data_IF_233950561608
#
_entry.id   IF_233950561608
#
_cell.length_a   1.000
_cell.length_b   1.000
_cell.length_c   1.000
_cell.angle_alpha   90.00
_cell.angle_beta   90.00
_cell.angle_gamma   90.00
#
_symmetry.space_group_name_H-M   'P 1'
#
loop_
_entity.id
_entity.type
_entity.pdbx_description
1 polymer ?
#
# COMPACT_ATOMS: atom_id res chain seq x y z
N UNK A 1 -33.93 -37.95 -9.73
CA UNK A 1 -34.32 -38.30 -10.81
C UNK A 1 -35.54 -37.76 -11.88
N UNK A 2 -35.28 -37.46 -13.04
CA UNK A 2 -36.37 -36.51 -13.43
C UNK A 2 -38.18 -37.38 -13.88
N UNK A 3 -39.43 -37.42 -13.99
CA UNK A 3 -39.55 -36.84 -15.28
C UNK A 3 -39.70 -35.31 -15.04
N UNK A 4 -40.26 -34.80 -15.98
CA UNK A 4 -39.95 -34.46 -17.90
C UNK A 4 -41.42 -34.75 -17.91
N UNK A 5 -42.53 -33.66 -18.24
CA UNK A 5 -43.42 -34.41 -19.14
C UNK A 5 -44.25 -33.16 -20.17
N UNK A 6 -44.38 -33.23 -21.41
CA UNK A 6 -44.74 -32.25 -22.26
C UNK A 6 -45.40 -32.75 -22.84
N UNK A 7 -46.30 -31.71 -24.05
CA UNK A 7 -47.54 -31.90 -24.71
C UNK A 7 -48.92 -31.71 -23.76
N UNK A 8 -49.43 -30.74 -24.30
CA UNK A 8 -49.82 -29.54 -25.31
C UNK A 8 -51.43 -29.76 -26.09
N UNK A 9 -52.21 -28.30 -26.32
CA UNK A 9 -53.18 -27.97 -26.69
C UNK A 9 -54.66 -28.83 -26.62
N UNK A 10 -55.42 -28.06 -26.27
CA UNK A 10 -56.79 -28.01 -26.60
C UNK A 10 -58.06 -26.95 -26.09
N UNK A 11 -57.41 -25.71 -26.31
CA UNK A 11 -58.33 -24.88 -27.89
C UNK A 11 -59.76 -24.62 -27.51
N UNK A 12 -60.36 -23.44 -26.90
CA UNK A 12 -61.44 -22.20 -27.41
C UNK A 12 -63.07 -22.77 -26.69
N UNK A 13 -63.64 -21.99 -26.24
CA UNK A 13 -64.76 -21.42 -26.20
C UNK A 13 -65.82 -21.64 -25.10
N UNK A 14 -66.61 -20.64 -24.66
CA UNK A 14 -66.48 -19.25 -24.99
C UNK A 14 -67.81 -18.39 -24.30
N UNK A 15 -67.40 -17.29 -24.16
CA UNK A 15 -68.80 -16.14 -24.39
C UNK A 15 -69.56 -16.62 -22.45
N UNK A 16 -70.41 -15.72 -21.98
CA UNK A 16 -70.65 -13.80 -22.07
C UNK A 16 -71.37 -13.59 -20.65
N UNK A 17 -71.56 -12.50 -20.50
CA UNK A 17 -71.43 -11.44 -20.70
C UNK A 17 -70.57 -9.88 -20.07
N UNK A 18 -70.42 -8.72 -19.96
CA UNK A 18 -70.15 -7.68 -20.81
C UNK A 18 -71.39 -7.44 -20.43
N UNK A 19 -71.04 -5.74 -20.14
CA UNK A 19 -70.87 -4.25 -19.87
C UNK A 19 -70.67 -3.68 -19.17
N UNK A 20 -70.03 -2.37 -18.76
CA UNK A 20 -69.27 -1.32 -19.26
C UNK A 20 -68.14 -1.06 -17.79
N UNK A 21 -67.54 0.43 -18.08
CA UNK A 21 -66.97 0.87 -19.21
C UNK A 21 -64.78 0.59 -19.15
N UNK A 22 -64.65 1.23 -19.05
CA UNK A 22 -64.02 2.19 -19.86
C UNK A 22 -62.67 3.47 -19.22
N UNK A 23 -61.36 2.79 -19.50
CA UNK A 23 -60.12 3.29 -18.95
C UNK A 23 -59.05 3.06 -19.19
N UNK A 24 -58.36 3.46 -20.00
CA UNK A 24 -56.68 3.08 -20.68
C UNK A 24 -55.70 3.45 -19.80
N UNK A 25 -55.17 2.49 -18.70
CA UNK A 25 -54.51 3.01 -17.79
C UNK A 25 -53.05 1.65 -17.16
N UNK A 26 -53.42 0.42 -16.92
CA UNK A 26 -52.57 -0.20 -16.21
C UNK A 26 -51.25 -0.47 -17.05
N UNK A 27 -51.63 -1.33 -17.92
CA UNK A 27 -50.71 -1.71 -18.94
C UNK A 27 -49.54 -1.24 -19.53
N UNK A 28 -48.81 0.15 -18.89
CA UNK A 28 -47.92 0.81 -19.61
C UNK A 28 -46.80 0.92 -18.57
N UNK A 29 -47.27 0.57 -16.91
CA UNK A 29 -46.14 1.01 -15.83
C UNK A 29 -45.20 -0.12 -15.92
N UNK A 30 -45.36 -1.60 -16.03
CA UNK A 30 -44.21 -2.60 -16.01
C UNK A 30 -42.95 -2.68 -17.04
N UNK A 31 -43.65 -2.19 -18.23
CA UNK A 31 -42.19 -1.98 -19.41
C UNK A 31 -41.49 -0.76 -18.93
N UNK A 32 -41.88 0.22 -18.56
CA UNK A 32 -41.00 1.45 -17.88
C UNK A 32 -40.18 1.15 -16.63
N UNK A 33 -39.94 -0.01 -15.95
CA UNK A 33 -39.50 -0.40 -15.15
C UNK A 33 -38.06 -1.57 -15.39
N UNK A 34 -37.99 -2.33 -15.84
CA UNK A 34 -36.73 -2.42 -16.64
C UNK A 34 -36.03 -1.80 -17.31
N UNK A 35 -36.39 -0.93 -18.11
CA UNK A 35 -35.72 0.21 -18.73
C UNK A 35 -34.95 1.33 -18.36
N UNK A 36 -35.47 1.14 -16.89
CA UNK A 36 -34.78 1.81 -15.68
C UNK A 36 -33.58 1.20 -15.08
N UNK A 37 -33.50 -0.25 -15.08
CA UNK A 37 -32.78 -0.49 -14.14
C UNK A 37 -31.22 -1.08 -15.47
N UNK A 38 -31.38 -0.99 -17.01
CA UNK A 38 -30.56 -1.02 -18.00
C UNK A 38 -29.87 0.08 -18.11
N UNK A 39 -31.23 1.24 -17.88
CA UNK A 39 -30.11 2.81 -17.75
C UNK A 39 -29.47 3.12 -17.03
N UNK A 40 -29.71 2.44 -15.78
CA UNK A 40 -28.46 2.52 -14.33
C UNK A 40 -27.15 1.86 -14.46
N UNK A 41 -27.30 0.70 -15.18
CA UNK A 41 -26.14 -0.56 -15.34
C UNK A 41 -25.43 0.85 -16.32
N UNK A 42 -26.15 1.41 -18.05
CA UNK A 42 -25.53 2.04 -18.65
C UNK A 42 -24.86 3.21 -18.01
N UNK A 43 -25.51 3.86 -17.18
CA UNK A 43 -24.96 5.31 -16.57
C UNK A 43 -24.05 5.02 -15.51
N UNK A 44 -23.83 4.42 -14.60
CA UNK A 44 -22.84 3.99 -13.85
C UNK A 44 -21.21 3.61 -14.71
N UNK A 45 -21.89 2.81 -15.64
CA UNK A 45 -20.45 1.99 -16.26
C UNK A 45 -19.88 3.14 -17.50
N UNK A 46 -20.87 4.25 -17.70
CA UNK A 46 -20.48 5.30 -18.59
C UNK A 46 -19.20 6.71 -17.98
N UNK A 47 -20.11 6.55 -16.38
CA UNK A 47 -19.29 7.85 -15.91
C UNK A 47 -17.91 7.14 -15.55
N UNK A 48 -17.81 6.23 -15.44
CA UNK A 48 -16.13 5.67 -15.49
C UNK A 48 -15.41 5.95 -16.80
N UNK A 49 -15.99 5.42 -18.13
CA UNK A 49 -15.44 5.43 -19.08
C UNK A 49 -15.60 7.11 -20.00
N UNK A 50 -16.78 7.87 -19.54
CA UNK A 50 -16.60 8.94 -20.10
C UNK A 50 -15.53 9.97 -19.08
N UNK A 51 -15.36 9.80 -17.56
CA UNK A 51 -14.27 10.27 -17.27
C UNK A 51 -12.91 9.86 -17.54
N UNK A 52 -12.51 8.88 -18.25
CA UNK A 52 -11.42 8.50 -18.81
C UNK A 52 -11.45 8.63 -20.23
N UNK A 53 -12.41 8.67 -21.09
CA UNK A 53 -12.35 9.23 -22.85
C UNK A 53 -12.46 11.03 -22.86
N UNK A 54 -12.91 11.54 -21.68
CA UNK A 54 -13.08 12.98 -21.28
C UNK A 54 -11.62 13.60 -20.90
N UNK A 55 -10.89 12.64 -20.47
CA UNK A 55 -9.14 13.13 -20.13
C UNK A 55 -8.43 12.53 -20.97
N UNK A 56 -8.59 11.36 -22.16
CA UNK A 56 -7.76 10.79 -23.53
C UNK A 56 -8.15 11.85 -24.71
N UNK A 57 -9.37 12.50 -24.59
CA UNK A 57 -9.51 13.69 -25.81
C UNK A 57 -9.28 15.57 -25.30
N UNK A 58 -9.10 15.20 -24.09
CA UNK A 58 -8.43 16.16 -23.72
C UNK A 58 -6.99 16.83 -23.67
N UNK A 59 -6.01 15.08 -23.59
CA UNK A 59 -4.94 14.89 -23.46
C UNK A 59 -4.21 14.69 -25.07
N UNK A 60 -5.27 14.61 -25.78
CA UNK A 60 -4.68 14.36 -27.23
C UNK A 60 -4.83 15.92 -27.65
N UNK A 61 -5.64 17.15 -27.68
CA UNK A 61 -5.95 18.22 -27.79
C UNK A 61 -4.68 18.82 -27.60
N UNK A 62 -3.96 18.72 -26.10
CA UNK A 62 -2.92 18.80 -25.14
C UNK A 62 -1.90 18.84 -26.76
N UNK A 63 -1.20 17.36 -26.97
CA UNK A 63 -0.22 16.97 -27.56
C UNK A 63 0.07 17.19 -28.84
N UNK A 64 -1.34 17.91 -29.41
CA UNK A 64 -1.50 18.42 -30.86
C UNK A 64 -0.99 19.59 -30.78
N UNK A 65 -0.45 20.43 -30.17
CA UNK A 65 -0.24 22.00 -29.88
C UNK A 65 1.50 21.98 -29.51
N UNK A 66 2.38 20.82 -29.47
CA UNK A 66 3.80 20.95 -29.15
C UNK A 66 4.53 20.40 -29.55
N UNK A 67 4.68 20.82 -31.49
CA UNK A 67 6.11 20.03 -31.81
C UNK A 67 7.10 20.93 -31.20
N UNK A 68 7.03 21.90 -30.87
CA UNK A 68 8.21 22.96 -30.10
C UNK A 68 9.01 22.64 -28.54
N UNK A 69 8.35 21.68 -28.34
CA UNK A 69 8.52 21.68 -26.76
C UNK A 69 8.86 20.18 -26.29
N UNK A 70 10.43 19.56 -26.81
CA UNK A 70 10.92 18.52 -25.89
C UNK A 70 11.18 18.35 -24.93
N UNK A 71 11.69 19.12 -24.00
CA UNK A 71 11.48 19.38 -22.88
C UNK A 71 10.75 19.06 -21.89
N UNK A 72 9.16 18.93 -22.07
CA UNK A 72 8.40 18.89 -21.69
C UNK A 72 7.53 17.78 -21.67
N UNK A 73 7.84 17.04 -22.80
CA UNK A 73 7.40 15.35 -23.12
C UNK A 73 7.82 14.60 -21.76
N UNK A 74 9.18 14.92 -21.64
CA UNK A 74 9.73 13.62 -20.48
C UNK A 74 8.90 14.03 -19.05
N UNK A 75 9.00 15.40 -18.63
CA UNK A 75 8.11 15.78 -17.38
C UNK A 75 6.51 15.85 -17.14
N UNK A 76 6.04 15.10 -18.33
CA UNK A 76 4.61 14.81 -18.57
C UNK A 76 4.70 13.27 -18.37
N UNK A 77 5.21 13.11 -18.91
CA UNK A 77 5.24 11.43 -18.76
C UNK A 77 6.06 10.34 -17.76
N UNK A 78 6.56 11.39 -17.13
CA UNK A 78 7.32 11.44 -15.40
C UNK A 78 5.78 11.13 -14.86
N UNK A 79 5.51 12.58 -15.16
CA UNK A 79 4.09 13.11 -13.84
C UNK A 79 3.19 11.60 -14.26
N UNK A 80 2.67 11.45 -15.32
CA UNK A 80 1.47 10.08 -15.75
C UNK A 80 1.81 9.38 -15.45
N UNK A 81 3.29 8.34 -15.29
CA UNK A 81 3.71 7.27 -14.61
C UNK A 81 3.74 7.52 -13.33
N UNK A 82 4.04 8.64 -12.47
CA UNK A 82 4.40 8.66 -11.08
C UNK A 82 2.42 8.16 -10.51
N UNK A 83 1.53 9.58 -11.71
CA UNK A 83 0.20 9.70 -11.13
C UNK A 83 -0.38 8.03 -11.73
N UNK A 84 0.05 7.27 -11.81
CA UNK A 84 -0.55 5.69 -12.18
C UNK A 84 -0.11 4.72 -11.31
N UNK A 85 1.51 5.10 -10.97
CA UNK A 85 1.60 4.39 -10.15
C UNK A 85 0.96 4.49 -8.01
N UNK A 86 0.40 5.69 -8.54
CA UNK A 86 0.45 6.45 -6.98
C UNK A 86 -0.85 5.64 -6.69
N UNK A 87 -1.79 5.72 -7.76
CA UNK A 87 -2.95 5.04 -8.53
C UNK A 87 -2.81 3.61 -7.87
N UNK A 88 -2.18 2.91 -8.52
CA UNK A 88 -1.81 1.68 -7.82
C UNK A 88 -1.51 1.19 -6.32
N UNK A 89 -0.60 1.98 -5.90
CA UNK A 89 -0.08 2.00 -4.32
C UNK A 89 -1.73 1.64 -3.76
N UNK A 90 -2.46 3.68 -3.84
CA UNK A 90 -3.67 3.54 -2.92
C UNK A 90 -4.50 2.63 -3.21
N UNK A 91 -5.02 1.98 -4.40
CA UNK A 91 -5.76 0.64 -4.59
C UNK A 91 -5.34 -0.16 -3.75
N UNK A 92 -3.76 -1.04 -3.59
CA UNK A 92 -3.22 -2.32 -2.67
C UNK A 92 -3.62 -1.71 -1.51
N UNK A 93 -3.18 -0.32 -0.55
CA UNK A 93 -3.32 0.34 0.20
C UNK A 93 -5.16 -0.01 0.86
N UNK A 94 -6.25 0.38 0.09
CA UNK A 94 -7.05 0.22 0.50
C UNK A 94 -7.86 -1.25 0.55
N UNK A 95 -7.04 -2.15 0.28
CA UNK A 95 -7.55 -3.11 0.82
C UNK A 95 -7.10 -3.96 2.37
N UNK A 96 -6.42 -2.61 2.85
CA UNK A 96 -6.17 -3.00 4.76
C UNK A 96 -7.13 -2.46 5.21
N UNK A 97 -7.32 -2.69 6.24
CA UNK A 97 -8.79 -2.25 7.27
C UNK A 97 -8.45 -0.91 8.34
N UNK A 98 -7.29 -0.64 8.12
CA UNK A 98 -6.98 0.96 8.26
C UNK A 98 -5.78 1.81 7.49
N UNK A 99 -5.46 3.06 7.40
CA UNK A 99 -4.49 3.39 7.04
C UNK A 99 -3.13 3.06 7.25
N UNK A 100 -2.39 2.47 6.40
CA UNK A 100 -1.23 1.46 6.94
C UNK A 100 -0.41 3.06 7.08
N UNK A 101 0.39 3.07 8.44
CA UNK A 101 1.40 4.36 8.56
C UNK A 101 3.57 3.44 7.97
N UNK A 102 3.20 1.97 7.80
CA UNK A 102 4.74 1.77 7.36
C UNK A 102 4.54 0.02 7.42
N UNK A 103 5.66 -0.54 6.42
CA UNK A 103 5.68 -1.71 6.73
C UNK A 103 7.05 -2.69 6.92
N UNK A 104 7.03 -2.87 8.08
CA UNK A 104 8.46 -3.41 9.20
C UNK A 104 8.06 -5.41 9.18
N UNK A 105 9.52 -5.50 9.46
CA UNK A 105 10.32 -6.64 10.09
C UNK A 105 9.98 -6.26 11.77
N UNK A 106 9.47 -6.97 12.53
CA UNK A 106 8.70 -6.94 13.84
C UNK A 106 9.53 -8.03 14.47
N UNK A 107 10.32 -7.73 15.93
CA UNK A 107 11.38 -8.69 16.11
C UNK A 107 10.81 -9.17 17.08
N UNK A 108 10.73 -10.52 17.46
CA UNK A 108 10.02 -11.32 18.25
C UNK A 108 10.61 -11.98 19.40
N UNK A 109 11.66 -11.49 19.54
CA UNK A 109 12.57 -11.31 21.08
C UNK A 109 13.55 -9.53 21.58
N UNK A 110 12.62 -8.90 21.86
CA UNK A 110 13.43 -7.73 22.18
C UNK A 110 14.70 -7.89 23.15
N UNK A 111 14.73 -8.78 23.99
CA UNK A 111 15.86 -9.33 25.22
C UNK A 111 16.67 -9.71 24.18
N UNK A 112 16.71 -10.43 22.99
CA UNK A 112 17.75 -10.75 22.03
C UNK A 112 18.62 -9.87 21.57
N UNK A 113 17.85 -8.51 21.30
CA UNK A 113 18.19 -6.88 20.59
C UNK A 113 19.33 -6.29 21.80
N UNK A 114 18.71 -6.19 22.98
CA UNK A 114 19.02 -5.25 24.10
C UNK A 114 20.15 -6.70 24.53
N UNK A 115 20.86 -7.56 24.70
CA UNK A 115 21.91 -8.83 24.71
C UNK A 115 23.06 -8.29 23.61
N UNK A 116 22.91 -7.76 22.69
CA UNK A 116 23.69 -7.35 21.81
C UNK A 116 24.41 -5.94 22.00
N UNK A 117 23.89 -5.36 22.58
CA UNK A 117 23.75 -3.42 22.90
C UNK A 117 24.76 -3.13 24.12
N UNK A 118 26.17 -2.81 24.49
CA UNK A 118 26.60 -2.42 25.33
C UNK A 118 25.72 -1.76 26.46
N UNK A 119 26.00 -2.19 27.62
CA UNK A 119 25.05 -0.69 28.35
C UNK A 119 25.52 1.06 28.35
N UNK A 120 26.47 0.97 28.48
CA UNK A 120 27.07 2.43 28.21
C UNK A 120 26.76 3.06 26.52
N UNK A 121 26.22 2.54 25.86
CA UNK A 121 25.73 3.00 24.56
C UNK A 121 24.28 3.36 24.59
N UNK A 122 23.38 2.78 25.67
CA UNK A 122 21.96 3.47 26.13
C UNK A 122 21.80 4.18 27.20
N UNK A 123 23.46 5.16 27.87
CA UNK A 123 23.76 5.92 28.94
C UNK A 123 22.74 7.60 28.55
N UNK A 124 21.77 8.09 29.09
CA UNK A 124 21.25 8.98 28.75
C UNK A 124 19.73 8.97 27.95
N UNK A 125 19.44 7.43 27.62
CA UNK A 125 18.24 7.48 26.40
C UNK A 125 17.47 6.73 26.93
N UNK A 126 16.10 6.71 26.19
CA UNK A 126 15.01 6.37 25.92
C UNK A 126 15.16 4.83 25.66
N UNK A 127 15.06 3.58 26.12
CA UNK A 127 14.79 2.67 25.09
C UNK A 127 13.76 1.90 24.53
N UNK A 128 13.48 1.86 23.67
CA UNK A 128 12.38 1.83 22.81
C UNK A 128 11.59 0.25 23.38
N UNK A 129 10.38 0.10 23.76
CA UNK A 129 9.75 -1.04 24.03
C UNK A 129 9.14 -1.92 23.23
N UNK A 130 9.36 -1.82 21.68
CA UNK A 130 8.93 -2.56 20.62
C UNK A 130 10.07 -2.53 19.28
N UNK A 131 10.95 -3.30 19.34
CA UNK A 131 11.82 -3.14 18.14
C UNK A 131 11.52 -4.05 16.54
N UNK A 132 11.67 -3.27 15.43
CA UNK A 132 11.50 -3.28 14.49
C UNK A 132 12.81 -2.94 13.28
N UNK A 133 12.26 -3.35 12.19
CA UNK A 133 13.20 -2.93 10.90
C UNK A 133 12.12 -2.43 9.87
N UNK A 134 11.97 -0.76 9.94
CA UNK A 134 11.39 -0.47 8.51
C UNK A 134 11.71 -0.60 7.27
N UNK A 135 11.11 -1.75 6.45
CA UNK A 135 11.15 -1.80 5.04
C UNK A 135 10.71 -0.53 4.11
N UNK A 136 9.82 -0.22 4.88
CA UNK A 136 8.96 0.96 3.72
C UNK A 136 8.06 2.12 4.84
N UNK A 137 8.41 3.50 4.79
CA UNK A 137 7.21 4.42 5.49
C UNK A 137 6.57 4.73 4.36
N UNK A 138 5.37 4.89 4.72
CA UNK A 138 3.93 5.18 3.66
C UNK A 138 3.80 6.71 4.30
N UNK A 139 3.22 7.04 5.94
CA UNK A 139 2.10 7.81 6.48
C UNK A 139 1.49 8.82 5.35
N UNK A 140 1.98 10.13 5.83
CA UNK A 140 0.93 10.66 4.96
C UNK A 140 1.82 11.28 3.49
N UNK A 141 2.49 10.87 3.08
CA UNK A 141 3.38 10.52 1.47
C UNK A 141 2.59 9.73 0.39
N UNK A 142 2.08 8.93 1.11
CA UNK A 142 1.40 7.75 -0.02
C UNK A 142 2.81 6.67 0.19
N UNK A 143 2.07 5.87 -0.99
CA UNK A 143 3.45 4.97 -1.54
C UNK A 143 3.35 5.43 -3.02
N UNK A 144 4.48 5.27 -3.51
CA UNK A 144 5.21 5.61 -5.04
C UNK A 144 5.91 4.34 -5.43
N UNK A 145 5.61 3.24 -5.16
CA UNK A 145 6.73 1.79 -5.98
C UNK A 145 5.26 0.88 -5.56
N UNK A 146 4.45 0.67 -6.37
CA UNK A 146 3.64 -0.47 -6.38
C UNK A 146 4.22 -1.88 -6.54
N UNK A 147 5.35 -2.50 -7.27
CA UNK A 147 6.05 -3.22 -7.46
C UNK A 147 6.77 -3.95 -6.18
N UNK A 148 7.06 -2.57 -5.17
CA UNK A 148 7.63 -3.03 -3.95
C UNK A 148 6.98 -3.15 -2.86
N UNK A 149 5.28 -2.40 -3.03
CA UNK A 149 4.08 -2.65 -2.31
C UNK A 149 3.82 -3.81 -2.15
N UNK A 150 3.93 -4.46 -3.66
CA UNK A 150 3.29 -6.10 -3.74
C UNK A 150 3.79 -6.98 -3.71
N UNK A 151 5.61 -6.65 -3.71
CA UNK A 151 5.99 -7.98 -3.00
C UNK A 151 5.84 -7.93 -1.19
N UNK A 152 6.30 -7.02 -0.55
CA UNK A 152 5.50 -6.50 0.77
C UNK A 152 4.65 -6.80 1.11
N UNK A 153 3.29 -6.85 0.72
CA UNK A 153 1.98 -7.72 0.57
C UNK A 153 2.50 -9.06 0.78
N UNK A 154 3.28 -9.95 -0.22
CA UNK A 154 3.56 -11.13 -0.35
C UNK A 154 4.12 -11.87 0.96
N UNK A 155 5.02 -11.12 1.52
CA UNK A 155 5.10 -11.56 3.07
C UNK A 155 4.75 -11.25 4.19
N UNK A 156 3.71 -10.89 4.12
CA UNK A 156 2.63 -10.66 5.31
C UNK A 156 2.50 -11.73 6.32
N UNK A 157 3.17 -11.98 7.39
CA UNK A 157 3.27 -13.14 8.40
C UNK A 157 4.66 -14.14 8.08
N UNK A 158 5.29 -13.62 7.13
CA UNK A 158 6.54 -14.67 7.10
C UNK A 158 7.60 -14.25 8.10
N UNK A 159 8.02 -15.39 8.68
CA UNK A 159 9.20 -15.05 9.55
C UNK A 159 10.57 -15.07 8.43
N UNK A 160 11.12 -13.67 8.98
CA UNK A 160 12.29 -13.64 8.25
C UNK A 160 13.43 -13.31 9.10
N UNK A 161 14.88 -14.14 8.98
CA UNK A 161 15.71 -13.56 9.59
C UNK A 161 16.86 -12.58 9.34
N UNK A 162 17.18 -11.59 10.11
CA UNK A 162 18.09 -10.84 9.80
C UNK A 162 19.50 -10.67 10.24
N UNK A 163 20.53 -10.63 9.56
CA UNK A 163 21.75 -10.07 9.72
C UNK A 163 22.14 -8.89 10.43
N UNK A 164 22.81 -9.24 11.62
CA UNK A 164 23.22 -7.47 11.98
C UNK A 164 24.84 -7.22 12.26
N UNK A 165 24.97 -6.35 11.90
CA UNK A 165 26.32 -6.06 11.76
C UNK A 165 27.47 -5.18 12.71
N UNK A 166 26.57 -4.38 13.13
CA UNK A 166 27.14 -3.48 14.15
C UNK A 166 26.11 -2.60 15.43
N UNK A 167 26.28 -2.10 15.95
CA UNK A 167 25.62 -1.33 17.15
C UNK A 167 26.53 0.11 16.88
N UNK A 168 25.49 1.12 16.48
CA UNK A 168 26.05 2.44 16.67
C UNK A 168 25.17 3.46 17.42
N UNK A 169 26.04 4.51 18.13
CA UNK A 169 25.62 5.05 18.97
C UNK A 169 26.43 6.80 19.22
N UNK A 170 25.54 7.66 19.43
CA UNK A 170 26.06 8.78 19.96
C UNK A 170 25.32 9.10 21.27
N UNK A 171 25.39 10.73 21.36
CA UNK A 171 24.43 10.79 22.38
C UNK A 171 23.42 11.28 22.23
N UNK A 172 22.76 11.43 20.84
CA UNK A 172 21.69 11.20 20.34
C UNK A 172 20.11 10.13 20.27
N UNK A 173 21.07 9.23 20.14
CA UNK A 173 20.37 7.66 20.10
C UNK A 173 21.15 6.73 19.84
N UNK A 174 20.73 5.28 19.28
CA UNK A 174 21.28 3.88 19.36
C UNK A 174 20.97 3.18 18.55
N UNK A 175 21.35 2.76 17.92
CA UNK A 175 20.61 1.98 16.58
C UNK A 175 21.93 0.41 16.70
N UNK A 176 21.19 -0.60 16.30
CA UNK A 176 21.64 -2.14 15.02
C UNK A 176 21.61 -1.78 13.66
N UNK A 177 23.12 -1.98 12.86
CA UNK A 177 22.70 -1.88 11.48
C UNK A 177 22.53 -3.21 10.87
N UNK A 178 21.55 -3.13 9.88
CA UNK A 178 21.21 -4.26 9.56
C UNK A 178 21.09 -4.57 8.28
N UNK A 179 22.22 -6.00 7.57
CA UNK A 179 22.56 -6.06 6.30
C UNK A 179 21.08 -6.35 5.63
N UNK A 180 21.23 -5.94 4.41
CA UNK A 180 20.31 -6.44 3.25
C UNK A 180 21.31 -6.56 1.64
N UNK A 181 21.27 -7.15 1.30
CA UNK A 181 22.01 -7.75 0.24
C UNK A 181 21.33 -8.34 -0.79
N UNK A 182 19.73 -7.59 -0.51
CA UNK A 182 18.66 -7.87 -1.78
C UNK A 182 18.50 -9.25 -0.70
N UNK A 183 18.37 -9.28 0.30
CA UNK A 183 18.00 -10.41 1.61
C UNK A 183 16.44 -10.08 1.42
N UNK A 184 15.84 -8.81 1.55
CA UNK A 184 14.83 -8.91 1.45
C UNK A 184 14.12 -7.73 1.11
N UNK A 185 12.53 -7.24 0.45
CA UNK A 185 12.30 -6.18 -0.35
C UNK A 185 12.31 -4.90 0.67
N UNK A 186 12.91 -3.77 0.43
CA UNK A 186 13.26 -2.40 1.16
C UNK A 186 13.50 -1.23 0.37
N UNK A 187 13.01 -0.23 0.95
CA UNK A 187 12.71 1.32 0.22
C UNK A 187 14.08 2.08 1.20
N UNK A 188 14.07 1.64 2.85
CA UNK A 188 15.30 2.05 3.23
C UNK A 188 16.87 1.83 2.62
N UNK A 189 17.45 2.97 2.95
CA UNK A 189 18.72 2.93 2.26
C UNK A 189 19.57 2.20 3.74
N UNK A 190 19.13 2.49 4.90
CA UNK A 190 20.06 2.19 5.79
C UNK A 190 19.35 1.41 7.20
N UNK A 191 18.39 -0.19 6.61
CA UNK A 191 17.82 -1.08 7.15
C UNK A 191 18.60 -1.14 8.61
N UNK A 192 17.64 -0.93 9.72
CA UNK A 192 18.17 -1.02 11.07
C UNK A 192 17.17 -1.02 12.32
N UNK A 193 17.61 -1.53 13.30
CA UNK A 193 17.16 -1.45 14.33
C UNK A 193 16.74 -0.42 15.29
N UNK A 194 16.04 0.88 15.41
CA UNK A 194 16.62 1.61 16.70
C UNK A 194 16.40 1.13 18.27
N UNK A 195 17.30 0.93 18.82
CA UNK A 195 17.26 0.36 20.48
C UNK A 195 16.67 1.80 21.22
N UNK A 196 17.80 3.34 21.10
CA UNK A 196 16.96 3.78 22.11
C UNK A 196 17.66 5.79 21.58
N UNK A 197 16.44 6.17 22.15
CA UNK A 197 17.00 7.63 21.74
C UNK A 197 17.25 8.23 23.15
N UNK A 198 17.85 9.65 23.07
CA UNK A 198 17.66 10.49 23.89
C UNK A 198 16.36 11.51 24.14
N UNK A 199 15.68 12.11 25.04
CA UNK A 199 14.55 12.76 25.48
C UNK A 199 14.11 13.59 24.57
N UNK A 200 13.15 13.61 23.52
CA UNK A 200 12.99 14.24 22.51
C UNK A 200 13.05 14.08 20.77
N UNK A 201 14.18 13.20 21.00
CA UNK A 201 14.87 12.27 19.73
C UNK A 201 13.83 11.44 19.13
N UNK A 202 13.59 11.68 17.72
CA UNK A 202 12.29 10.70 17.31
C UNK A 202 13.32 10.07 16.50
N UNK A 203 12.93 8.46 16.64
CA UNK A 203 13.63 6.87 15.87
C UNK A 203 13.82 7.30 14.59
N UNK A 204 14.02 8.53 13.49
CA UNK A 204 14.02 8.53 12.72
C UNK A 204 15.42 9.10 12.36
N UNK A 205 16.03 10.08 13.44
CA UNK A 205 16.99 10.19 13.45
C UNK A 205 18.31 8.77 13.55
N UNK A 206 17.68 7.32 14.02
CA UNK A 206 18.30 6.52 13.35
C UNK A 206 19.02 6.22 11.85
N UNK A 207 18.34 6.76 11.05
CA UNK A 207 19.05 6.97 9.28
C UNK A 207 20.20 7.81 9.13
N UNK A 208 19.95 9.23 10.06
CA UNK A 208 21.45 9.67 10.08
C UNK A 208 22.27 9.54 10.51
N UNK A 209 22.03 9.06 12.11
CA UNK A 209 23.29 7.81 12.61
C UNK A 209 23.91 7.15 12.33
N UNK A 210 23.42 6.36 11.06
CA UNK A 210 23.59 4.97 10.08
C UNK A 210 24.24 5.87 9.14
N UNK A 211 24.05 7.16 8.52
CA UNK A 211 24.30 7.20 7.24
C UNK A 211 26.26 7.12 7.20
N UNK A 212 27.34 7.30 6.58
CA UNK A 212 28.02 7.21 5.83
C UNK A 212 28.35 9.15 5.79
N UNK A 213 27.75 9.98 6.01
CA UNK A 213 27.96 10.97 5.69
C UNK A 213 28.27 11.85 7.37
N UNK A 214 28.40 10.82 8.50
CA UNK A 214 28.22 10.73 10.08
C UNK A 214 29.43 9.63 9.81
N UNK A 215 30.23 9.69 9.07
CA UNK A 215 31.54 8.40 9.40
C UNK A 215 32.80 9.03 10.26
N UNK A 216 32.68 10.61 10.47
CA UNK A 216 33.95 11.03 10.61
C UNK A 216 33.50 11.68 11.88
N UNK A 217 32.55 11.11 12.47
CA UNK A 217 32.27 12.01 13.91
C UNK A 217 32.90 11.68 14.50
N UNK A 218 33.34 12.39 15.42
CA UNK A 218 34.03 11.56 16.61
C UNK A 218 33.65 11.74 17.85
N UNK A 219 31.83 11.44 18.19
CA UNK A 219 31.22 11.47 18.85
C UNK A 219 29.69 10.43 18.57
N UNK A 220 30.25 9.49 17.59
CA UNK A 220 29.65 8.19 17.13
C UNK A 220 30.20 7.24 17.23
N UNK A 221 30.58 5.91 18.52
CA UNK A 221 31.08 4.94 18.67
C UNK A 221 30.23 4.08 17.69
N UNK A 222 31.07 3.29 17.07
CA UNK A 222 30.50 1.87 16.18
C UNK A 222 31.35 0.54 16.91
N UNK A 223 30.50 -0.21 17.40
CA UNK A 223 30.61 -1.72 18.15
C UNK A 223 30.48 -2.86 16.96
N UNK A 224 31.46 -3.48 16.13
CA UNK A 224 31.12 -4.25 15.42
C UNK A 224 30.49 -5.66 15.75
N UNK A 225 29.67 -6.19 15.59
CA UNK A 225 28.94 -7.24 16.40
C UNK A 225 29.75 -9.02 15.46
N UNK A 226 30.03 -9.76 16.33
CA UNK A 226 30.41 -11.53 15.50
C UNK A 226 29.59 -11.48 13.58
N UNK A 227 30.64 -12.18 13.29
CA UNK A 227 30.05 -12.46 12.05
C UNK A 227 28.98 -13.36 12.31
N UNK A 228 27.90 -13.41 11.42
CA UNK A 228 26.78 -14.15 11.43
C UNK A 228 26.01 -13.99 12.59
N UNK A 229 26.10 -13.06 13.58
CA UNK A 229 24.66 -12.75 14.18
C UNK A 229 23.91 -12.12 13.72
N UNK A 230 22.45 -13.33 13.81
CA UNK A 230 21.59 -12.97 13.60
C UNK A 230 20.35 -13.37 14.25
N UNK A 231 19.16 -12.43 13.67
CA UNK A 231 17.44 -12.53 14.74
C UNK A 231 16.85 -12.41 14.33
N UNK A 232 15.48 -13.33 14.52
CA UNK A 232 14.29 -13.69 14.02
C UNK A 232 12.95 -12.58 14.00
N UNK A 233 12.53 -11.90 12.65
CA UNK A 233 11.11 -11.01 13.05
C UNK A 233 10.02 -11.38 11.84
N UNK A 234 8.57 -11.31 12.51
CA UNK A 234 8.16 -11.50 11.73
C UNK A 234 7.44 -10.03 10.90
N UNK A 235 7.36 -10.52 9.57
CA UNK A 235 6.75 -9.43 8.47
C UNK A 235 5.61 -8.81 8.68
N UNK A 236 5.41 -7.44 8.62
CA UNK A 236 3.95 -6.82 8.91
C UNK A 236 3.69 -5.77 8.59
N UNK A 237 2.29 -5.25 8.68
CA UNK A 237 2.30 -3.54 8.72
C UNK A 237 1.50 -3.13 9.78
N UNK A 238 2.17 -2.04 9.97
CA UNK A 238 1.57 -0.82 11.23
C UNK A 238 0.76 0.22 10.32
N UNK A 239 -0.45 0.48 11.57
CA UNK A 239 -1.17 1.19 11.35
C UNK A 239 -1.48 2.53 12.02
N UNK A 240 -1.81 3.82 11.71
CA UNK A 240 -2.87 4.75 12.61
C UNK A 240 -3.28 4.16 13.12
#
# INVERSE_FOLDING_TARGET
>A
MMPLFVLQRRSTWARTAALTTGGRGAARWMVLLELHLLFFSLFFGIQGCAKARSRDLYWKKVCNQRESVMGCSNSLEQTMRQADADNECESILSLFPRPVEYAAIQIASPEQVLRLVPPEMLDGKQVQTAFHVTTLYIGRGGCKDPVLLQQLVKLRGASIQLTLVSVVSDAKGTAIAVRNEGEFPCKNAHPHITVANAPGVPAVYSNELLDDSHASDPCRAVVPLPAGTCISGTFGFAFH
#
